data_IF_079204194777
#
_entry.id   IF_079204194777
#
_cell.length_a   1.000
_cell.length_b   1.000
_cell.length_c   1.000
_cell.angle_alpha   90.00
_cell.angle_beta   90.00
_cell.angle_gamma   90.00
#
_symmetry.space_group_name_H-M   'P 1'
#
loop_
_entity.id
_entity.type
_entity.pdbx_description
1 polymer ?
#
# COMPACT_ATOMS: atom_id res chain seq x y z
N UNK A 1 -13.61 4.30 -9.77
CA UNK A 1 -13.11 3.63 -9.29
C UNK A 1 -12.05 3.26 -10.44
N UNK A 2 -10.78 3.24 -10.16
CA UNK A 2 -9.87 2.62 -11.26
C UNK A 2 -9.36 1.05 -11.34
N UNK A 3 -8.88 0.92 -12.29
CA UNK A 3 -8.35 -0.51 -12.43
C UNK A 3 -6.90 -0.30 -13.17
N UNK A 4 -6.16 -0.53 -12.06
CA UNK A 4 -4.74 -0.12 -12.77
C UNK A 4 -3.52 -1.67 -12.72
N UNK A 5 -2.95 -1.72 -13.58
CA UNK A 5 -1.72 -2.85 -13.79
C UNK A 5 -0.90 -2.47 -12.93
N UNK A 6 -0.54 -3.10 -12.25
CA UNK A 6 0.50 -2.91 -10.72
C UNK A 6 1.79 -4.00 -11.07
N UNK A 7 2.89 -3.34 -11.68
CA UNK A 7 4.00 -4.45 -11.78
C UNK A 7 4.76 -4.35 -10.47
N UNK A 8 5.29 -5.95 -9.93
CA UNK A 8 5.96 -5.84 -8.87
C UNK A 8 6.96 -7.58 -8.86
N UNK A 9 7.74 -6.82 -10.46
CA UNK A 9 8.72 -7.40 -10.73
C UNK A 9 8.32 -8.39 -11.48
N UNK A 10 8.31 -9.73 -10.36
CA UNK A 10 7.93 -11.19 -11.21
C UNK A 10 6.58 -11.01 -11.73
N UNK A 11 5.25 -10.81 -11.59
CA UNK A 11 4.01 -10.76 -11.93
C UNK A 11 3.64 -9.29 -12.17
N UNK A 12 2.42 -8.82 -12.78
CA UNK A 12 1.70 -7.91 -13.36
C UNK A 12 -0.03 -7.96 -12.11
N UNK A 13 -0.01 -7.09 -11.38
CA UNK A 13 -1.09 -7.52 -10.54
C UNK A 13 -2.59 -6.34 -11.16
N UNK A 14 -3.70 -6.96 -11.89
CA UNK A 14 -4.35 -5.62 -11.66
C UNK A 14 -5.09 -5.45 -10.25
N UNK A 15 -5.37 -4.20 -9.77
CA UNK A 15 -5.60 -3.74 -8.51
C UNK A 15 -7.00 -2.76 -9.09
N UNK A 16 -8.00 -3.30 -8.26
CA UNK A 16 -9.28 -2.48 -8.41
C UNK A 16 -8.96 -0.94 -7.16
N UNK A 17 -9.23 0.02 -7.38
CA UNK A 17 -8.62 0.85 -6.85
C UNK A 17 -9.78 2.14 -6.38
N UNK A 18 -10.13 2.54 -5.11
CA UNK A 18 -11.03 3.59 -4.97
C UNK A 18 -10.59 5.19 -5.13
N UNK A 19 -9.35 5.28 -5.61
CA UNK A 19 -8.88 6.89 -6.00
C UNK A 19 -8.91 7.86 -7.03
N UNK A 20 -10.19 7.18 -8.17
CA UNK A 20 -10.78 8.06 -9.22
C UNK A 20 -10.90 9.69 -8.50
N UNK A 21 -11.51 9.94 -7.87
CA UNK A 21 -12.37 11.13 -7.00
C UNK A 21 -10.97 12.19 -6.28
N UNK A 22 -10.26 11.20 -5.98
CA UNK A 22 -8.90 11.82 -5.25
C UNK A 22 -7.77 12.41 -5.56
N UNK A 23 -7.25 11.71 -6.76
CA UNK A 23 -6.15 11.48 -7.10
C UNK A 23 -6.48 11.27 -8.80
N UNK A 24 -6.26 12.47 -9.62
CA UNK A 24 -6.12 12.41 -11.32
C UNK A 24 -5.57 11.26 -11.70
N UNK A 25 -6.30 10.95 -13.07
CA UNK A 25 -5.80 9.98 -13.85
C UNK A 25 -3.89 10.02 -14.27
N UNK A 26 -3.53 11.26 -14.49
CA UNK A 26 -2.31 11.75 -14.72
C UNK A 26 -0.98 11.37 -13.59
N UNK A 27 -2.07 11.43 -12.80
CA UNK A 27 -0.71 11.06 -11.64
C UNK A 27 -0.68 9.52 -11.09
N UNK A 28 -1.59 8.88 -11.46
CA UNK A 28 -1.36 7.04 -11.80
C UNK A 28 -0.97 6.79 -12.06
N UNK A 29 -0.29 7.00 -13.47
CA UNK A 29 0.27 6.50 -14.51
C UNK A 29 1.65 6.52 -14.28
N UNK A 30 2.54 5.64 -14.48
CA UNK A 30 3.77 5.73 -14.22
C UNK A 30 4.38 5.67 -12.83
N UNK A 31 3.13 5.49 -12.08
CA UNK A 31 3.50 6.43 -10.33
C UNK A 31 4.16 4.65 -9.45
N UNK A 32 4.99 5.19 -8.95
CA UNK A 32 5.60 4.13 -7.84
C UNK A 32 4.34 3.91 -6.03
N UNK A 33 4.25 2.98 -6.28
CA UNK A 33 3.09 2.99 -5.15
C UNK A 33 3.45 1.49 -4.06
N UNK A 34 2.91 1.60 -3.03
CA UNK A 34 2.96 0.68 -1.79
C UNK A 34 1.85 -0.37 -2.15
N UNK A 35 1.77 -1.96 -2.05
CA UNK A 35 0.95 -2.44 -2.09
C UNK A 35 0.66 -3.59 -1.72
N UNK A 36 0.17 -3.84 -0.86
CA UNK A 36 -0.49 -4.96 -0.59
C UNK A 36 -0.50 -6.61 -1.20
N UNK A 37 0.28 -7.43 -1.81
CA UNK A 37 0.24 -8.72 -2.55
C UNK A 37 -0.36 -9.83 -1.71
N UNK A 38 -0.20 -9.62 -0.62
CA UNK A 38 -0.59 -11.77 0.06
C UNK A 38 -2.33 -11.51 0.87
N UNK A 39 -2.80 -10.71 0.19
CA UNK A 39 -4.24 -10.95 0.49
C UNK A 39 -5.14 -11.98 -0.44
N UNK A 40 -6.18 -12.22 -0.43
CA UNK A 40 -7.08 -13.08 -1.01
C UNK A 40 -7.53 -12.08 -2.60
N UNK A 41 -7.44 -12.33 -3.82
CA UNK A 41 -8.19 -12.49 -4.60
C UNK A 41 -9.14 -11.84 -4.10
N UNK A 42 -10.07 -10.77 -4.81
CA UNK A 42 -11.47 -10.15 -4.70
C UNK A 42 -12.00 -9.97 -6.17
N UNK A 43 -13.50 -10.47 -6.46
CA UNK A 43 -14.04 -9.47 -7.24
C UNK A 43 -14.79 -7.97 -6.84
N UNK A 44 -14.84 -6.93 -7.50
CA UNK A 44 -14.78 -6.26 -7.02
C UNK A 44 -16.12 -5.38 -8.41
N UNK A 45 -17.40 -5.23 -8.61
CA UNK A 45 -17.97 -4.80 -9.58
C UNK A 45 -17.24 -5.79 -10.92
N UNK A 46 -16.87 -6.78 -10.39
CA UNK A 46 -16.89 -8.12 -11.81
C UNK A 46 -15.33 -8.33 -12.10
N UNK A 47 -14.88 -6.95 -11.77
CA UNK A 47 -13.31 -7.29 -11.89
C UNK A 47 -12.39 -7.73 -10.73
N UNK A 48 -11.71 -8.40 -11.56
CA UNK A 48 -10.41 -9.36 -10.20
C UNK A 48 -9.42 -8.17 -9.75
N UNK A 49 -9.71 -7.59 -8.36
CA UNK A 49 -8.38 -7.10 -7.96
C UNK A 49 -7.77 -8.52 -6.72
N UNK A 50 -6.67 -8.63 -7.17
CA UNK A 50 -5.09 -9.46 -6.45
C UNK A 50 -4.35 -8.46 -5.57
N UNK A 51 -4.61 -7.56 -5.14
CA UNK A 51 -4.01 -6.56 -3.91
C UNK A 51 -4.97 -5.48 -3.68
N UNK A 52 -4.23 -4.74 -2.96
CA UNK A 52 -4.37 -2.91 -3.07
C UNK A 52 -3.35 -2.48 -2.41
N UNK A 53 -3.70 -1.05 -3.41
CA UNK A 53 -2.46 0.19 -3.35
C UNK A 53 -2.94 0.36 -2.02
N UNK A 54 -1.81 1.13 -1.08
CA UNK A 54 -2.26 2.21 0.30
C UNK A 54 -2.06 2.66 -0.18
N UNK A 55 -2.96 3.58 0.60
CA UNK A 55 -2.88 5.22 0.67
C UNK A 55 -3.21 6.07 2.23
N UNK A 56 -2.86 7.07 2.28
CA UNK A 56 -2.97 8.17 3.49
C UNK A 56 -4.59 8.73 3.06
N UNK A 57 -5.98 8.45 4.20
CA UNK A 57 -6.91 9.35 3.86
C UNK A 57 -7.22 9.98 5.85
N UNK A 58 -7.46 10.88 5.66
CA UNK A 58 -8.17 12.46 6.26
C UNK A 58 -9.04 13.11 5.36
N UNK A 59 -8.75 14.33 5.80
CA UNK A 59 -9.94 15.16 4.55
C UNK A 59 -9.61 14.74 3.35
N UNK A 60 -7.63 14.34 3.01
CA UNK A 60 -7.56 14.35 1.60
C UNK A 60 -6.98 13.03 1.66
N UNK A 61 -7.05 12.35 0.42
CA UNK A 61 -6.44 10.91 -0.08
C UNK A 61 -5.11 11.03 -0.77
N UNK A 62 -4.00 10.79 -0.57
CA UNK A 62 -2.63 10.39 -0.66
C UNK A 62 -1.99 9.53 -1.19
N UNK A 63 -0.85 8.99 -1.91
CA UNK A 63 -0.82 7.67 -2.43
C UNK A 63 0.90 7.62 -1.00
N UNK A 64 1.18 6.72 -0.67
CA UNK A 64 2.01 6.38 0.37
C UNK A 64 3.56 6.67 -1.02
N UNK A 65 4.21 6.78 -0.91
CA UNK A 65 5.53 6.64 -1.61
C UNK A 65 6.76 5.84 -1.05
N UNK A 66 6.73 4.56 -1.97
CA UNK A 66 7.75 4.26 -1.32
C UNK A 66 9.08 4.18 -1.61
N UNK A 67 9.66 4.05 -0.42
CA UNK A 67 10.88 4.09 -0.72
C UNK A 67 11.94 4.06 -1.75
N UNK A 68 13.20 4.77 -2.20
CA UNK A 68 14.61 4.52 -3.47
C UNK A 68 14.84 3.02 -3.68
N UNK A 69 13.81 2.32 -3.49
CA UNK A 69 13.99 0.72 -3.74
C UNK A 69 13.37 0.85 -5.03
N UNK A 70 14.05 -0.97 -5.13
CA UNK A 70 13.48 -2.07 -6.70
C UNK A 70 12.37 -1.99 -6.55
N UNK A 71 11.85 -2.11 -8.04
CA UNK A 71 10.03 -2.52 -8.24
C UNK A 71 9.92 -4.09 -8.09
N UNK A 72 9.13 -4.38 -6.72
CA UNK A 72 9.16 -5.54 -5.96
C UNK A 72 9.26 -5.95 -4.77
N UNK A 73 10.46 -4.99 -4.45
CA UNK A 73 10.69 -4.86 -2.94
C UNK A 73 10.32 -5.24 -1.96
N UNK A 74 10.13 -5.98 -1.19
CA UNK A 74 8.79 -6.11 0.19
C UNK A 74 9.36 -4.80 1.47
N UNK A 75 8.28 -4.24 1.80
CA UNK A 75 8.33 -3.25 2.84
C UNK A 75 8.12 -3.92 4.28
N UNK A 76 9.18 -3.66 5.18
CA UNK A 76 8.06 -4.08 6.54
C UNK A 76 8.00 -2.51 7.83
N UNK A 77 7.42 -3.60 8.68
CA UNK A 77 7.63 -2.85 10.01
C UNK A 77 8.49 -3.60 10.45
N UNK A 78 8.52 -4.83 11.34
CA UNK A 78 9.39 -5.81 11.81
C UNK A 78 9.79 -6.26 10.32
N UNK A 79 11.58 -6.58 10.08
CA UNK A 79 12.48 -7.14 9.03
C UNK A 79 12.25 -8.62 9.80
N UNK A 80 11.78 -9.67 8.65
CA UNK A 80 11.96 -11.19 9.16
C UNK A 80 12.31 -11.89 8.12
N UNK A 81 13.35 -13.21 8.09
CA UNK A 81 13.18 -13.55 6.50
C UNK A 81 12.31 -14.63 6.29
N UNK A 82 11.41 -14.32 7.08
CA UNK A 82 10.19 -15.22 7.04
C UNK A 82 8.79 -14.80 5.92
N UNK A 83 8.56 -15.37 4.94
CA UNK A 83 7.70 -15.14 3.94
C UNK A 83 6.58 -14.77 4.28
N UNK A 84 5.63 -13.87 4.25
CA UNK A 84 4.27 -13.92 4.54
C UNK A 84 3.30 -14.58 4.26
N UNK A 85 2.72 -15.28 5.46
CA UNK A 85 1.79 -16.09 4.52
C UNK A 85 0.49 -14.80 4.11
N UNK A 86 -0.57 -16.08 3.40
CA UNK A 86 -1.72 -15.08 3.44
C UNK A 86 -2.35 -14.43 4.07
N UNK A 87 -2.68 -13.14 3.88
CA UNK A 87 -3.38 -12.06 4.89
C UNK A 87 -4.62 -12.24 4.85
N UNK A 88 -5.22 -12.86 5.79
CA UNK A 88 -6.49 -12.79 6.03
C UNK A 88 -7.10 -11.40 6.16
N UNK A 89 -8.65 -11.69 5.39
CA UNK A 89 -9.63 -10.14 6.26
C UNK A 89 -9.83 -10.11 7.44
N UNK A 90 -9.98 -10.81 8.31
CA UNK A 90 -10.03 -10.55 10.02
C UNK A 90 -9.02 -10.30 10.27
N UNK A 91 -7.30 -10.45 10.22
CA UNK A 91 -6.03 -9.98 10.28
C UNK A 91 -6.25 -8.35 9.46
N UNK A 92 -5.92 -8.02 8.53
CA UNK A 92 -6.14 -7.02 8.04
C UNK A 92 -7.38 -6.28 9.02
N UNK A 93 -8.22 -6.18 9.15
CA UNK A 93 -9.20 -5.47 10.32
C UNK A 93 -8.54 -5.43 11.75
N UNK A 94 -7.68 -5.93 12.36
CA UNK A 94 -6.96 -5.95 13.02
C UNK A 94 -5.76 -5.06 12.67
N UNK A 95 -5.00 -4.95 11.71
CA UNK A 95 -3.86 -4.05 11.73
C UNK A 95 -4.07 -2.78 11.09
N UNK A 96 -5.39 -2.92 10.30
CA UNK A 96 -5.38 -1.37 9.73
C UNK A 96 -5.73 -0.23 10.70
N UNK A 97 -6.81 -0.35 11.88
CA UNK A 97 -7.01 0.80 12.41
C UNK A 97 -5.65 1.22 13.27
N UNK A 98 -4.30 0.30 13.18
CA UNK A 98 -3.27 0.43 13.96
C UNK A 98 -2.23 1.19 12.48
N UNK A 99 -2.32 1.37 11.43
CA UNK A 99 -1.39 1.81 10.71
C UNK A 99 -1.95 3.26 10.32
N UNK A 100 -0.79 4.52 10.59
CA UNK A 100 -1.00 5.74 10.72
C UNK A 100 -0.21 6.12 10.08
N UNK A 101 -0.31 7.44 9.74
CA UNK A 101 1.06 8.47 9.75
C UNK A 101 1.03 9.17 10.45
N UNK A 102 2.44 9.97 10.63
CA UNK A 102 3.22 10.30 11.47
C UNK A 102 4.83 11.19 10.97
N UNK A 103 5.12 12.44 11.26
CA UNK A 103 6.07 13.27 10.64
C UNK A 103 6.55 12.60 9.22
N UNK A 104 5.88 12.70 8.41
CA UNK A 104 5.57 12.45 7.14
C UNK A 104 5.95 10.68 6.83
N UNK A 105 5.88 10.13 7.50
CA UNK A 105 6.03 8.26 7.42
C UNK A 105 4.94 7.40 7.77
N UNK A 106 5.00 6.08 7.72
CA UNK A 106 4.22 5.17 7.54
C UNK A 106 4.36 4.32 8.66
N UNK A 107 3.42 4.26 9.95
CA UNK A 107 3.66 3.26 11.06
C UNK A 107 2.74 2.42 11.11
N UNK A 108 3.05 1.43 12.00
CA UNK A 108 2.41 -0.09 12.33
C UNK A 108 2.70 0.36 14.21
N UNK A 109 1.73 1.21 15.02
CA UNK A 109 1.69 1.36 15.87
C UNK A 109 2.79 2.54 16.10
N UNK A 110 4.27 2.11 17.47
CA UNK A 110 5.35 2.72 16.44
C UNK A 110 6.39 2.39 15.71
N UNK A 111 6.21 1.30 14.80
CA UNK A 111 7.03 0.82 13.84
C UNK A 111 7.21 1.05 12.75
N UNK A 112 7.84 1.76 12.33
CA UNK A 112 7.86 2.23 10.91
C UNK A 112 7.95 1.57 10.05
N UNK A 113 6.89 1.99 8.50
CA UNK A 113 7.22 0.98 7.74
C UNK A 113 8.66 1.41 6.27
N UNK A 114 9.40 0.57 6.19
CA UNK A 114 10.64 0.65 5.56
C UNK A 114 11.12 -0.31 4.72
N UNK A 115 12.80 -0.18 4.18
CA UNK A 115 13.00 -0.92 3.03
C UNK A 115 13.97 -2.22 3.86
N UNK A 116 14.61 -2.97 3.34
CA UNK A 116 15.57 -3.53 4.02
C UNK A 116 16.86 -2.86 4.51
N UNK A 117 17.18 -2.25 3.54
CA UNK A 117 18.20 -1.38 3.73
C UNK A 117 17.68 0.36 4.89
N UNK A 118 16.92 0.10 5.28
CA UNK A 118 16.56 1.31 6.31
C UNK A 118 15.52 2.24 6.03
N UNK A 119 15.22 2.13 4.77
CA UNK A 119 14.80 3.77 3.68
C UNK A 119 13.30 3.50 3.90
N UNK A 120 12.53 4.69 4.53
CA UNK A 120 10.95 4.44 4.98
C UNK A 120 10.03 4.88 3.75
N UNK A 121 8.81 4.53 3.87
CA UNK A 121 7.83 5.21 3.26
C UNK A 121 7.05 6.33 3.42
N UNK A 122 7.08 7.16 2.87
CA UNK A 122 6.63 8.33 3.06
C UNK A 122 5.71 8.81 2.27
N UNK A 123 4.99 9.74 2.95
CA UNK A 123 3.60 10.66 2.54
C UNK A 123 3.30 12.33 3.18
N UNK A 124 2.73 12.74 1.86
CA UNK A 124 2.80 14.10 2.77
C UNK A 124 0.79 14.07 3.39
N UNK A 125 0.78 13.66 4.33
CA UNK A 125 -0.25 13.81 4.61
C UNK A 125 -0.21 13.34 6.43
N UNK A 126 -0.16 13.50 7.22
CA UNK A 126 0.49 13.38 8.55
C UNK A 126 -0.88 13.31 9.68
N UNK A 127 -0.70 12.56 10.68
CA UNK A 127 -2.02 12.32 11.75
C UNK A 127 -3.28 11.23 10.97
N UNK A 128 -3.09 10.63 9.95
CA UNK A 128 -4.41 10.13 8.71
C UNK A 128 -4.03 8.64 9.16
N UNK A 129 -5.12 7.92 8.26
CA UNK A 129 -5.31 6.17 8.66
C UNK A 129 -4.68 5.73 7.55
N UNK A 130 -4.22 4.65 7.22
CA UNK A 130 -3.81 4.16 5.89
C UNK A 130 -4.52 3.01 5.75
N UNK A 131 -4.47 2.80 4.71
CA UNK A 131 -5.98 1.68 4.13
C UNK A 131 -5.70 1.54 2.70
#
# INVERSE_FOLDING_TARGET
MYISDIDVKDKILQVCSGLKNFIPLDQMINRRVVVVTNMKTKKLRGEKSMGMILAAEKETVKLINPPNCEIGERLYFDYTEVEPTKLKIEIWKMIQPKLRTREGKVYFEDIPLQSKDGQFATVDLDNAEVK
#
